data_IF_903139626196
#
_entry.id   IF_903139626196
#
_cell.length_a   1.000
_cell.length_b   1.000
_cell.length_c   1.000
_cell.angle_alpha   90.00
_cell.angle_beta   90.00
_cell.angle_gamma   90.00
#
_symmetry.space_group_name_H-M   'P 1'
#
loop_
_entity.id
_entity.type
_entity.pdbx_description
1 polymer ?
#
# COMPACT_ATOMS: atom_id res chain seq x y z
N UNK A 1 -43.97 -4.84 -20.82
CA UNK A 1 -44.80 -5.33 -19.45
C UNK A 1 -44.16 -6.34 -19.61
N UNK A 2 -43.63 -7.53 -18.25
CA UNK A 2 -43.50 -6.49 -17.21
C UNK A 2 -41.58 -7.25 -16.78
N UNK A 3 -40.75 -6.29 -16.55
CA UNK A 3 -39.95 -5.99 -14.95
C UNK A 3 -39.48 -4.77 -15.05
N UNK A 4 -39.94 -3.47 -16.08
CA UNK A 4 -39.45 -2.08 -15.65
C UNK A 4 -40.23 -1.45 -14.59
N UNK A 5 -39.53 -0.46 -13.74
CA UNK A 5 -40.31 0.67 -12.86
C UNK A 5 -40.50 -0.34 -11.39
N UNK A 6 -39.76 0.05 -10.26
CA UNK A 6 -39.94 0.12 -9.03
C UNK A 6 -39.36 -1.10 -8.21
N UNK A 7 -38.36 -0.76 -7.24
CA UNK A 7 -37.57 0.15 -6.54
C UNK A 7 -36.52 0.60 -7.06
N UNK A 8 -36.43 1.60 -7.07
CA UNK A 8 -36.06 3.07 -6.19
C UNK A 8 -35.61 2.94 -4.88
N UNK A 9 -34.26 3.26 -4.67
CA UNK A 9 -34.05 3.56 -3.27
C UNK A 9 -33.76 1.83 -2.51
N UNK A 10 -32.96 2.04 -1.88
CA UNK A 10 -31.80 1.73 -1.27
C UNK A 10 -30.57 2.00 -1.30
N UNK A 11 -29.71 3.07 -1.16
CA UNK A 11 -28.54 3.66 -1.07
C UNK A 11 -27.20 3.61 -1.85
N UNK A 12 -28.00 4.78 -2.81
CA UNK A 12 -26.72 5.82 -2.87
C UNK A 12 -25.46 5.26 -2.50
N UNK A 13 -24.32 4.98 -3.30
CA UNK A 13 -23.32 5.38 -3.14
C UNK A 13 -22.36 5.88 -1.75
N UNK A 14 -22.81 4.85 -1.42
CA UNK A 14 -22.07 5.16 -0.02
C UNK A 14 -21.13 3.89 0.05
N UNK A 15 -19.63 4.23 -0.19
CA UNK A 15 -18.82 5.36 0.32
C UNK A 15 -17.47 5.30 -0.75
N UNK A 16 -18.11 6.01 -2.19
CA UNK A 16 -17.10 6.35 -2.33
C UNK A 16 -16.34 7.73 -1.51
N UNK A 17 -14.65 7.27 -1.29
CA UNK A 17 -13.76 7.95 -0.58
C UNK A 17 -13.42 7.68 0.85
N UNK A 18 -12.85 6.88 0.90
CA UNK A 18 -12.21 6.10 2.32
C UNK A 18 -11.95 4.77 2.48
N UNK A 19 -11.09 4.50 1.37
CA UNK A 19 -10.40 3.06 1.68
C UNK A 19 -9.46 2.72 2.99
N UNK A 20 -9.48 3.60 3.56
CA UNK A 20 -8.91 3.56 4.82
C UNK A 20 -9.70 4.48 6.10
N UNK A 21 -9.52 3.82 7.22
CA UNK A 21 -10.39 4.41 8.24
C UNK A 21 -9.35 5.98 8.78
N UNK A 22 -10.19 6.56 9.50
CA UNK A 22 -9.19 8.56 10.06
C UNK A 22 -8.01 6.94 10.85
N UNK A 23 -8.38 6.01 11.78
CA UNK A 23 -7.12 6.01 12.29
C UNK A 23 -6.32 5.03 11.51
N UNK A 24 -6.37 4.57 10.59
CA UNK A 24 -5.78 3.88 9.03
C UNK A 24 -4.24 5.17 9.24
N UNK A 25 -5.41 6.23 8.95
CA UNK A 25 -4.90 7.25 8.07
C UNK A 25 -3.58 8.18 9.09
N UNK A 26 -4.26 8.25 10.26
CA UNK A 26 -3.79 8.99 11.03
C UNK A 26 -2.36 7.63 11.16
N UNK A 27 -2.52 6.64 11.54
CA UNK A 27 -1.24 5.58 11.81
C UNK A 27 -0.32 5.75 10.58
N UNK A 28 -0.58 5.41 9.42
CA UNK A 28 -0.06 5.65 7.84
C UNK A 28 1.20 7.34 8.13
N UNK A 29 0.27 8.75 8.37
CA UNK A 29 0.56 9.91 8.99
C UNK A 29 2.13 10.15 9.66
N UNK A 30 1.44 9.06 11.17
CA UNK A 30 2.91 9.11 11.82
C UNK A 30 4.07 8.68 11.66
N UNK A 31 3.69 6.75 11.30
CA UNK A 31 4.96 6.00 10.21
C UNK A 31 5.77 7.06 9.67
N UNK A 32 4.65 8.02 8.56
CA UNK A 32 5.39 8.51 7.72
C UNK A 32 6.39 9.87 8.08
N UNK A 33 5.62 10.74 9.29
CA UNK A 33 6.43 11.50 9.67
C UNK A 33 7.60 11.06 10.29
N UNK A 34 7.40 9.99 10.93
CA UNK A 34 8.52 9.52 11.76
C UNK A 34 10.04 8.91 11.19
N UNK A 35 9.38 8.44 9.76
CA UNK A 35 10.15 8.17 8.63
C UNK A 35 11.23 8.71 8.10
N UNK A 36 10.59 10.36 7.38
CA UNK A 36 10.97 11.34 7.24
C UNK A 36 12.18 11.55 8.23
N UNK A 37 11.82 11.94 9.50
CA UNK A 37 12.82 12.15 10.72
C UNK A 37 13.89 11.19 10.33
N UNK A 38 13.98 9.95 10.32
CA UNK A 38 15.36 9.31 10.60
C UNK A 38 15.74 9.25 9.21
N UNK A 39 14.70 9.24 8.08
CA UNK A 39 16.29 8.85 6.96
C UNK A 39 16.25 10.04 5.77
N UNK A 40 15.84 11.66 6.33
CA UNK A 40 15.94 12.73 6.02
C UNK A 40 15.51 12.91 4.32
N UNK A 41 14.51 11.65 4.13
CA UNK A 41 14.10 11.80 2.46
C UNK A 41 13.22 13.03 2.13
N UNK A 42 13.53 12.98 1.34
CA UNK A 42 12.70 14.43 0.66
C UNK A 42 11.02 14.15 0.25
N UNK A 43 10.13 15.26 1.38
CA UNK A 43 8.92 15.27 1.44
C UNK A 43 7.88 14.67 -0.33
N UNK A 44 8.61 15.70 -0.89
CA UNK A 44 8.05 15.95 -2.22
C UNK A 44 8.33 14.30 -2.85
N UNK A 45 9.79 14.33 -3.28
CA UNK A 45 9.78 12.53 -3.54
C UNK A 45 8.71 11.90 -2.91
N UNK A 46 8.60 11.05 -2.02
CA UNK A 46 7.90 10.35 -1.07
C UNK A 46 6.15 10.64 -1.45
N UNK A 47 6.36 11.69 -1.60
CA UNK A 47 4.86 12.09 -2.00
C UNK A 47 4.24 11.46 -3.55
N UNK A 48 5.82 12.48 -4.32
CA UNK A 48 5.52 11.27 -5.65
C UNK A 48 5.08 9.61 -5.66
N UNK A 49 6.35 9.18 -4.58
CA UNK A 49 6.02 7.98 -4.47
C UNK A 49 4.52 7.32 -4.26
N UNK A 50 4.22 7.58 -3.66
CA UNK A 50 2.56 7.24 -2.81
C UNK A 50 2.04 7.51 -4.11
N UNK A 51 2.13 8.25 -5.07
CA UNK A 51 1.22 8.45 -6.19
C UNK A 51 1.83 7.01 -7.12
N UNK A 52 2.47 6.57 -6.69
CA UNK A 52 3.08 5.12 -8.01
C UNK A 52 4.25 6.29 -8.99
N UNK A 53 4.88 7.20 -8.53
CA UNK A 53 5.89 7.88 -9.78
C UNK A 53 7.51 7.64 -8.69
N UNK A 54 8.04 7.26 -9.46
CA UNK A 54 9.24 6.47 -8.59
C UNK A 54 10.71 6.97 -8.99
N UNK A 55 11.57 7.61 -8.04
CA UNK A 55 12.32 7.89 -8.48
C UNK A 55 13.52 7.17 -7.61
N UNK A 56 14.68 6.59 -8.19
CA UNK A 56 15.80 5.79 -7.83
C UNK A 56 16.58 6.82 -7.14
N UNK A 57 15.87 7.14 -6.01
CA UNK A 57 16.80 7.63 -5.03
C UNK A 57 17.21 6.58 -3.83
N UNK A 58 18.47 6.93 -2.89
CA UNK A 58 18.65 6.29 -1.81
C UNK A 58 17.66 6.31 -0.59
N UNK A 59 17.69 7.54 0.14
CA UNK A 59 16.44 7.84 0.59
C UNK A 59 14.99 7.90 0.56
N UNK A 60 14.81 7.56 -0.64
CA UNK A 60 13.28 7.11 -0.76
C UNK A 60 13.45 5.44 -0.58
N UNK A 61 14.19 5.11 -0.77
CA UNK A 61 14.53 3.30 -0.60
C UNK A 61 14.42 3.50 0.79
N UNK A 62 15.10 4.24 2.14
CA UNK A 62 15.20 4.28 2.89
C UNK A 62 13.83 4.82 3.49
N UNK A 63 13.58 5.45 3.09
CA UNK A 63 12.19 6.10 3.73
C UNK A 63 10.61 4.64 3.33
N UNK A 64 10.61 3.95 2.29
CA UNK A 64 9.84 2.72 2.14
C UNK A 64 10.51 1.67 2.82
N UNK A 65 11.74 1.62 3.54
CA UNK A 65 11.82 0.27 4.00
C UNK A 65 11.37 0.72 5.76
N UNK A 66 11.77 1.99 6.05
CA UNK A 66 11.59 2.25 7.52
C UNK A 66 10.02 2.18 7.67
N UNK A 67 9.20 2.51 6.72
CA UNK A 67 7.86 2.58 7.19
C UNK A 67 6.90 1.06 6.48
N UNK A 68 7.94 0.00 6.13
CA UNK A 68 7.59 -1.26 6.17
C UNK A 68 7.62 -2.00 6.78
N UNK A 69 9.00 -1.48 7.44
CA UNK A 69 9.48 -2.05 9.31
C UNK A 69 8.09 -1.75 10.51
N UNK A 70 7.65 -0.52 10.39
CA UNK A 70 7.20 0.13 11.38
C UNK A 70 5.82 -0.18 11.17
N UNK A 71 5.18 -0.68 9.50
CA UNK A 71 3.78 -1.21 9.34
C UNK A 71 3.78 -2.76 9.94
N UNK A 72 5.29 -3.15 10.02
CA UNK A 72 5.59 -4.60 9.89
C UNK A 72 5.17 -5.86 8.71
N UNK A 73 5.26 -5.15 7.82
CA UNK A 73 5.39 -5.55 6.51
C UNK A 73 6.81 -6.20 5.77
N UNK A 74 7.93 -5.53 6.53
CA UNK A 74 9.46 -6.20 7.18
C UNK A 74 10.00 -6.03 8.38
N UNK A 75 11.00 -7.12 8.58
CA UNK A 75 11.22 -7.02 9.54
C UNK A 75 12.68 -6.24 9.49
N UNK A 76 13.52 -6.22 10.39
CA UNK A 76 15.31 -5.58 10.44
C UNK A 76 16.32 -6.22 9.68
N UNK A 77 15.63 -7.70 8.97
CA UNK A 77 16.79 -8.77 7.71
C UNK A 77 16.02 -8.27 6.83
N UNK A 78 15.00 -7.34 6.60
CA UNK A 78 14.64 -7.10 5.18
C UNK A 78 13.66 -8.28 4.49
N UNK A 79 13.38 -9.02 5.81
CA UNK A 79 12.06 -10.28 4.83
C UNK A 79 11.51 -9.73 4.94
N UNK A 80 9.88 -10.04 3.67
CA UNK A 80 9.01 -9.41 4.20
C UNK A 80 8.10 -10.29 5.03
N UNK A 81 7.19 -10.08 5.58
CA UNK A 81 6.33 -10.69 6.35
C UNK A 81 5.38 -11.12 5.59
N UNK A 82 5.05 -12.10 5.03
CA UNK A 82 3.80 -12.14 3.97
C UNK A 82 2.75 -12.61 4.61
N UNK A 83 2.40 -13.03 5.62
CA UNK A 83 1.41 -13.57 6.31
C UNK A 83 0.33 -11.99 6.63
N UNK A 84 1.32 -11.17 7.07
CA UNK A 84 0.99 -9.47 7.58
C UNK A 84 0.46 -9.09 6.30
N UNK A 85 1.45 -9.09 5.19
CA UNK A 85 1.15 -8.72 3.77
C UNK A 85 -0.56 -9.06 3.64
N UNK A 86 -0.71 -10.48 3.28
CA UNK A 86 -1.82 -10.87 2.67
C UNK A 86 -2.93 -10.83 3.64
N UNK A 87 -3.02 -10.68 5.11
CA UNK A 87 -3.76 -10.27 5.78
C UNK A 87 -4.31 -9.06 5.44
N UNK A 88 -3.47 -7.88 5.29
CA UNK A 88 -3.75 -6.39 5.09
C UNK A 88 -4.16 -6.12 3.34
N UNK A 89 -3.94 -7.13 2.83
CA UNK A 89 -4.37 -7.28 1.51
C UNK A 89 -6.13 -7.47 1.41
N UNK A 90 -6.13 -8.62 1.86
CA UNK A 90 -7.58 -8.87 2.76
C UNK A 90 -8.50 -8.62 3.03
N UNK A 91 -7.85 -7.40 3.48
CA UNK A 91 -8.65 -6.48 4.76
C UNK A 91 -9.37 -5.56 3.43
N UNK A 92 -8.58 -4.90 2.57
CA UNK A 92 -8.61 -4.14 1.65
C UNK A 92 -9.57 -4.62 0.25
N UNK A 93 -8.84 -5.84 -0.73
CA UNK A 93 -9.60 -6.55 -1.49
C UNK A 93 -10.64 -6.77 -1.75
N UNK A 94 -10.76 -7.69 -0.19
CA UNK A 94 -12.17 -9.32 -0.23
C UNK A 94 -11.98 -9.94 -1.08
N UNK A 95 -10.96 -10.52 -1.97
CA UNK A 95 -11.07 -11.53 -3.29
C UNK A 95 -9.83 -12.13 -2.69
N UNK A 96 -9.98 -13.49 -2.22
CA UNK A 96 -8.31 -14.24 -2.01
C UNK A 96 -7.70 -14.86 -3.09
N UNK A 97 -8.44 -14.59 -4.22
CA UNK A 97 -7.48 -15.27 -5.44
C UNK A 97 -6.50 -13.90 -6.32
N UNK A 98 -7.29 -13.11 -5.74
CA UNK A 98 -6.69 -11.65 -6.04
C UNK A 98 -5.41 -11.63 -5.27
N UNK A 99 -5.78 -11.57 -3.55
CA UNK A 99 -4.48 -11.24 -3.24
C UNK A 99 -3.45 -12.37 -3.42
N UNK A 100 -3.79 -13.41 -3.55
CA UNK A 100 -2.53 -14.84 -3.54
C UNK A 100 -2.15 -14.68 -5.17
N UNK A 101 -2.70 -14.08 -5.99
CA UNK A 101 -1.97 -13.69 -7.20
C UNK A 101 -1.15 -12.19 -6.86
N UNK A 102 -1.44 -11.15 -6.52
CA UNK A 102 -0.54 -10.10 -5.95
C UNK A 102 0.97 -10.71 -5.15
N UNK A 103 0.49 -11.18 -4.41
CA UNK A 103 1.35 -12.03 -3.38
C UNK A 103 2.94 -12.74 -4.39
N UNK A 104 2.35 -13.64 -5.37
CA UNK A 104 3.10 -14.56 -6.19
C UNK A 104 3.30 -13.32 -7.01
N UNK A 105 3.01 -12.45 -7.37
CA UNK A 105 3.81 -11.68 -8.22
C UNK A 105 4.74 -10.78 -7.90
N UNK A 106 4.31 -9.87 -6.68
CA UNK A 106 5.24 -9.13 -5.86
C UNK A 106 6.20 -9.74 -4.48
N UNK A 107 6.07 -10.60 -4.54
CA UNK A 107 6.94 -11.25 -3.44
C UNK A 107 8.99 -11.38 -3.97
N UNK A 108 9.22 -10.17 -3.96
CA UNK A 108 10.30 -10.36 -4.32
C UNK A 108 11.10 -9.68 -3.43
N UNK A 109 12.47 -10.46 -3.59
CA UNK A 109 13.84 -10.49 -2.95
C UNK A 109 15.12 -9.71 -3.71
N UNK A 110 15.49 -8.32 -3.13
CA UNK A 110 16.81 -7.95 -4.03
C UNK A 110 18.18 -8.20 -2.77
N UNK A 111 19.18 -7.48 -2.88
CA UNK A 111 20.17 -7.06 -2.47
C UNK A 111 20.14 -7.19 -1.20
N UNK A 112 19.50 -6.44 -0.63
CA UNK A 112 19.10 -6.01 0.56
C UNK A 112 17.52 -5.79 1.26
N UNK A 113 17.24 -5.04 2.44
CA UNK A 113 16.07 -4.87 2.51
C UNK A 113 15.43 -3.79 2.21
N UNK A 114 16.37 -2.68 1.50
CA UNK A 114 15.93 -1.51 1.03
C UNK A 114 15.73 -1.09 -0.47
N UNK A 115 15.95 -1.99 -0.91
CA UNK A 115 15.87 -2.68 -2.57
C UNK A 115 14.91 -3.59 -2.92
N UNK A 116 14.78 -4.40 -1.73
CA UNK A 116 13.28 -5.23 -1.50
C UNK A 116 11.97 -4.54 -1.34
N UNK A 117 12.19 -3.61 -0.14
CA UNK A 117 11.04 -2.90 -0.24
C UNK A 117 10.74 -1.66 -0.93
N UNK A 118 11.49 -1.65 -1.96
CA UNK A 118 11.48 -0.34 -3.26
C UNK A 118 10.94 -1.25 -4.38
N UNK A 119 11.50 -2.22 -4.00
CA UNK A 119 11.17 -3.43 -5.40
C UNK A 119 9.61 -3.47 -5.39
N UNK A 120 9.40 -4.26 -3.83
CA UNK A 120 7.64 -4.95 -3.91
C UNK A 120 6.73 -3.79 -3.59
N UNK A 121 6.97 -2.75 -3.13
CA UNK A 121 6.15 -1.41 -3.16
C UNK A 121 5.78 -1.00 -4.58
N UNK A 122 6.33 -0.99 -5.40
CA UNK A 122 6.84 -0.96 -7.08
C UNK A 122 5.53 -1.60 -7.29
N UNK A 123 5.68 -2.94 -7.18
CA UNK A 123 5.17 -3.80 -8.08
C UNK A 123 3.52 -4.00 -7.64
N UNK A 124 3.13 -3.65 -5.97
CA UNK A 124 1.67 -3.83 -5.73
C UNK A 124 1.00 -2.58 -6.09
N UNK A 125 2.05 -1.54 -6.42
CA UNK A 125 1.42 0.20 -6.98
C UNK A 125 0.95 -0.22 -8.56
N UNK A 126 1.99 -1.43 -8.89
CA UNK A 126 1.24 -1.02 -10.80
C UNK A 126 0.58 -2.68 -11.17
N UNK A 127 0.31 -3.58 -10.27
CA UNK A 127 -0.54 -4.33 -10.08
C UNK A 127 -2.15 -3.86 -9.73
N UNK A 128 -2.04 -2.53 -8.60
CA UNK A 128 -3.18 -2.74 -8.30
C UNK A 128 -4.32 -2.00 -8.84
N UNK A 129 -5.80 -2.73 -8.77
CA UNK A 129 -6.46 -2.23 -9.73
C UNK A 129 -7.45 -0.98 -9.25
N UNK A 130 -6.68 -0.01 -8.40
CA UNK A 130 -6.81 0.85 -7.56
C UNK A 130 -6.04 1.74 -7.10
N UNK A 131 -5.04 2.64 -8.28
CA UNK A 131 -3.96 3.42 -7.82
C UNK A 131 -4.14 4.37 -6.23
N UNK A 132 -5.37 4.59 -6.05
CA UNK A 132 -6.00 5.44 -4.72
C UNK A 132 -5.69 4.58 -3.43
N UNK A 133 -5.32 3.18 -3.31
CA UNK A 133 -5.48 2.13 -2.44
C UNK A 133 -4.38 2.51 -1.50
N UNK A 134 -2.79 3.07 -1.97
CA UNK A 134 -1.51 3.04 -1.54
C UNK A 134 -1.42 4.96 -1.59
N UNK A 135 -2.28 5.95 -2.32
CA UNK A 135 -2.03 6.52 -2.42
C UNK A 135 -2.62 8.11 -1.45
#
# INVERSE_FOLDING_TARGET
>A
MKYFVLSVVCLISAVQGGLLTNEQKQKIMQIHAECLKETGADEAITLQAQKGEYVDDPKLKKQIFCFNKKAGFQNEAGELQVDKIKANLMEMIKDSEKVDELIKQCNIKKENGEETAFAVTKCFHNLSPNKDLLA
#
